data_IF_595359152829
#
_entry.id   IF_595359152829
#
_cell.length_a   1.000
_cell.length_b   1.000
_cell.length_c   1.000
_cell.angle_alpha   90.00
_cell.angle_beta   90.00
_cell.angle_gamma   90.00
#
_symmetry.space_group_name_H-M   'P 1'
#
loop_
_entity.id
_entity.type
_entity.pdbx_description
1 polymer ?
#
# COMPACT_ATOMS: atom_id res chain seq x y z
N UNK A 1 -2.17 52.44 13.22
CA UNK A 1 -2.79 51.96 12.08
C UNK A 1 -1.92 50.81 11.46
N UNK A 2 -0.51 50.67 11.29
CA UNK A 2 0.15 49.51 10.89
C UNK A 2 -0.05 48.24 11.89
N UNK A 3 0.18 48.33 13.23
CA UNK A 3 -0.05 47.36 14.27
C UNK A 3 -1.42 47.16 13.80
N UNK A 4 -2.48 47.78 13.92
CA UNK A 4 -3.70 47.14 13.93
C UNK A 4 -4.33 45.95 13.28
N UNK A 5 -3.57 46.48 11.56
CA UNK A 5 -3.55 45.68 10.24
C UNK A 5 -3.26 44.20 10.81
N UNK A 6 -1.61 44.16 10.87
CA UNK A 6 -0.62 43.11 11.23
C UNK A 6 -1.41 42.12 12.21
N UNK A 7 -1.49 42.27 13.32
CA UNK A 7 -2.19 42.10 14.74
C UNK A 7 -3.72 41.12 14.36
N UNK A 8 -4.72 41.93 13.20
CA UNK A 8 -5.66 41.40 12.13
C UNK A 8 -5.43 40.64 11.19
N UNK A 9 -4.29 40.61 10.65
CA UNK A 9 -3.71 39.39 9.91
C UNK A 9 -2.75 38.16 10.81
N UNK A 10 -2.22 38.84 11.55
CA UNK A 10 -1.48 37.71 12.07
C UNK A 10 -2.60 36.89 12.97
N UNK A 11 -3.18 37.24 13.66
CA UNK A 11 -4.40 35.93 14.68
C UNK A 11 -5.97 35.94 13.71
N UNK A 12 -6.20 36.54 13.19
CA UNK A 12 -7.19 36.44 12.40
C UNK A 12 -8.50 37.90 13.10
N UNK A 13 -9.07 38.88 12.42
CA UNK A 13 -9.91 39.26 12.55
C UNK A 13 -10.82 39.28 13.98
N UNK A 14 -11.22 38.08 13.87
CA UNK A 14 -12.16 37.71 15.49
C UNK A 14 -11.75 37.81 16.67
N UNK A 15 -10.46 36.93 17.16
CA UNK A 15 -9.03 36.77 17.74
C UNK A 15 -8.60 38.29 18.07
N UNK A 16 -7.96 38.88 17.14
CA UNK A 16 -7.64 40.26 17.33
C UNK A 16 -8.42 41.15 18.04
N UNK A 17 -10.02 41.54 17.62
CA UNK A 17 -10.84 41.86 18.78
C UNK A 17 -11.16 41.70 19.79
N UNK A 18 -11.32 40.53 20.48
CA UNK A 18 -11.18 40.13 21.77
C UNK A 18 -9.88 39.85 22.28
N UNK A 19 -8.74 40.15 21.80
CA UNK A 19 -7.88 40.32 22.34
C UNK A 19 -7.38 42.04 22.72
N UNK A 20 -8.26 42.81 22.08
CA UNK A 20 -8.33 44.17 22.04
C UNK A 20 -9.39 44.67 22.89
N UNK A 21 -10.32 43.91 23.22
CA UNK A 21 -11.77 44.26 24.10
C UNK A 21 -11.91 44.60 23.82
N UNK A 22 -12.60 44.80 21.86
CA UNK A 22 -13.68 45.28 21.67
C UNK A 22 -14.22 44.49 20.55
N UNK A 23 -15.73 44.78 20.01
CA UNK A 23 -16.33 44.43 19.24
C UNK A 23 -15.73 43.52 18.12
N UNK A 24 -15.96 43.02 17.18
CA UNK A 24 -15.89 42.76 15.80
C UNK A 24 -15.80 43.75 15.10
N UNK A 25 -17.18 44.07 15.13
CA UNK A 25 -17.52 45.17 14.40
C UNK A 25 -16.93 46.72 14.50
N UNK A 26 -16.29 46.85 15.68
CA UNK A 26 -15.73 48.13 15.79
C UNK A 26 -14.22 48.23 15.72
N UNK A 27 -13.47 46.79 15.75
CA UNK A 27 -12.50 46.47 14.87
C UNK A 27 -12.15 46.77 13.38
N UNK A 28 -13.07 46.17 12.82
CA UNK A 28 -13.51 46.13 11.22
C UNK A 28 -13.73 47.35 10.70
N UNK A 29 -14.55 48.24 11.67
CA UNK A 29 -14.70 49.79 11.35
C UNK A 29 -13.29 50.71 11.71
N UNK A 30 -12.79 50.26 12.86
CA UNK A 30 -11.38 51.13 12.93
C UNK A 30 -10.29 50.98 11.66
N UNK A 31 -10.55 49.71 11.23
CA UNK A 31 -9.53 48.73 9.85
C UNK A 31 -9.69 49.75 8.98
N UNK A 32 -10.50 50.12 8.54
CA UNK A 32 -11.29 50.96 7.32
C UNK A 32 -11.32 52.03 7.24
N UNK A 33 -11.88 52.63 8.76
CA UNK A 33 -11.89 53.98 8.86
C UNK A 33 -11.00 54.93 9.30
N UNK A 34 -9.69 53.83 9.65
CA UNK A 34 -8.19 54.69 10.16
C UNK A 34 -8.53 55.11 11.18
N UNK A 35 -8.90 55.11 11.64
CA UNK A 35 -9.76 55.95 13.31
C UNK A 35 -9.61 55.08 14.51
N UNK A 36 -8.49 54.97 15.33
CA UNK A 36 -8.92 54.01 16.81
C UNK A 36 -9.26 54.75 17.87
N UNK A 37 -10.19 54.13 18.49
CA UNK A 37 -10.34 54.40 19.85
C UNK A 37 -9.59 54.23 20.57
N UNK A 38 -9.95 55.38 22.24
CA UNK A 38 -8.96 55.59 23.20
C UNK A 38 -8.61 54.12 23.65
N UNK A 39 -9.68 53.10 23.85
CA UNK A 39 -9.73 51.89 24.42
C UNK A 39 -8.36 51.18 23.67
N UNK A 40 -8.81 50.67 22.61
CA UNK A 40 -7.82 50.32 21.30
C UNK A 40 -6.62 50.71 21.13
N UNK A 41 -6.02 52.30 21.31
CA UNK A 41 -4.91 52.60 21.98
C UNK A 41 -4.03 51.97 23.04
N UNK A 42 -4.46 52.19 24.04
CA UNK A 42 -4.50 51.61 25.78
C UNK A 42 -4.10 50.13 25.19
N UNK A 43 -5.05 49.31 24.61
CA UNK A 43 -4.93 47.86 24.43
C UNK A 43 -3.69 47.28 23.37
N UNK A 44 -3.47 48.33 22.74
CA UNK A 44 -2.65 48.46 21.53
C UNK A 44 -0.84 48.60 22.52
N UNK A 45 -0.89 49.50 23.06
CA UNK A 45 0.07 50.01 23.87
C UNK A 45 0.63 48.95 24.92
N UNK A 46 -0.67 48.65 25.51
CA UNK A 46 -0.25 46.93 26.30
C UNK A 46 0.38 46.03 25.91
N UNK A 47 -0.52 45.40 24.39
CA UNK A 47 0.25 44.42 23.89
C UNK A 47 1.56 44.77 22.96
N UNK A 48 1.98 45.79 23.02
CA UNK A 48 3.29 45.91 22.54
C UNK A 48 4.04 46.17 23.72
N UNK A 49 4.27 46.82 25.48
CA UNK A 49 4.57 46.98 26.43
C UNK A 49 5.16 45.02 26.14
N UNK A 50 4.02 44.30 26.58
CA UNK A 50 4.30 42.82 26.48
C UNK A 50 4.57 42.07 24.96
N UNK A 51 4.79 42.67 24.42
CA UNK A 51 5.87 41.78 23.03
C UNK A 51 7.35 41.99 23.01
N UNK A 52 7.22 43.57 23.78
CA UNK A 52 8.78 44.30 24.16
C UNK A 52 9.11 43.18 25.48
N UNK A 53 8.34 42.93 26.27
CA UNK A 53 8.61 42.79 27.54
C UNK A 53 9.04 40.86 27.43
N UNK A 54 8.78 40.06 26.23
CA UNK A 54 9.17 39.06 25.93
C UNK A 54 10.61 38.95 25.88
N UNK A 55 11.59 38.03 25.89
CA UNK A 55 12.92 38.20 26.03
C UNK A 55 12.92 37.48 24.63
N UNK A 56 14.22 38.32 23.55
CA UNK A 56 14.28 37.48 22.11
C UNK A 56 14.48 36.45 22.69
N UNK A 57 14.26 35.41 21.65
CA UNK A 57 14.74 33.63 21.62
C UNK A 57 16.44 33.72 21.76
N UNK A 58 16.54 33.10 22.93
CA UNK A 58 18.21 32.88 23.07
C UNK A 58 18.61 32.59 22.06
N UNK A 59 19.71 32.67 21.77
CA UNK A 59 20.50 32.40 20.29
C UNK A 59 20.88 31.09 20.22
N UNK A 60 20.87 30.59 21.03
CA UNK A 60 21.05 28.93 21.35
C UNK A 60 19.61 28.00 20.27
N UNK A 61 18.81 28.65 20.15
CA UNK A 61 17.13 28.23 20.04
C UNK A 61 17.36 28.94 18.63
N UNK A 62 17.69 29.98 18.16
CA UNK A 62 17.73 30.44 16.65
C UNK A 62 18.85 29.36 16.00
N UNK A 63 20.20 29.44 16.64
CA UNK A 63 20.93 28.57 15.39
C UNK A 63 20.41 26.78 15.96
N UNK A 64 19.98 26.25 16.60
CA UNK A 64 19.33 25.26 16.70
C UNK A 64 18.02 24.90 15.57
N UNK A 65 17.44 25.81 15.42
CA UNK A 65 16.77 26.28 14.52
C UNK A 65 16.71 26.30 13.07
N UNK A 66 17.62 27.29 12.83
CA UNK A 66 18.67 27.16 11.58
C UNK A 66 19.41 25.78 11.01
N UNK A 67 19.85 25.36 12.01
CA UNK A 67 21.00 23.62 11.51
C UNK A 67 19.56 22.57 11.55
N UNK A 68 18.21 22.66 12.57
CA UNK A 68 17.09 21.56 12.00
C UNK A 68 16.25 22.46 10.46
N UNK A 69 16.55 22.86 9.90
CA UNK A 69 16.06 23.42 8.48
C UNK A 69 16.90 23.17 7.46
N UNK A 70 18.20 23.47 7.79
CA UNK A 70 19.50 23.09 7.04
C UNK A 70 19.24 21.58 6.58
N UNK A 71 18.96 20.45 7.85
CA UNK A 71 19.17 19.23 7.51
C UNK A 71 17.49 18.70 7.05
N UNK A 72 16.65 19.94 7.12
CA UNK A 72 15.35 19.04 6.25
C UNK A 72 15.16 19.19 5.11
N UNK A 73 16.22 20.52 4.84
CA UNK A 73 16.80 21.17 3.31
C UNK A 73 17.25 19.78 2.46
N UNK A 74 18.02 19.19 3.13
CA UNK A 74 18.77 18.14 2.29
C UNK A 74 18.38 17.13 2.55
N UNK A 75 17.49 16.26 3.20
CA UNK A 75 16.89 15.78 3.90
C UNK A 75 15.75 15.53 2.53
N UNK A 76 15.07 16.52 2.23
CA UNK A 76 14.01 17.04 1.27
C UNK A 76 14.42 16.68 -0.51
N UNK A 77 16.37 17.24 -0.39
CA UNK A 77 16.93 17.05 -1.88
C UNK A 77 16.95 15.94 -2.04
N UNK A 78 17.61 15.04 -1.06
CA UNK A 78 17.55 13.55 -1.03
C UNK A 78 16.10 12.68 -1.23
N UNK A 79 15.31 13.17 -0.59
CA UNK A 79 13.91 12.53 -0.94
C UNK A 79 13.99 12.85 -2.58
N UNK A 80 13.60 13.93 -2.95
CA UNK A 80 13.41 14.48 -4.61
C UNK A 80 13.91 13.39 -5.70
N UNK A 81 15.38 13.32 -5.07
CA UNK A 81 16.54 12.67 -6.10
C UNK A 81 15.59 10.63 -6.21
N UNK A 82 15.58 10.51 -4.74
CA UNK A 82 15.22 8.84 -4.76
C UNK A 82 13.64 9.13 -5.36
N UNK A 83 12.93 10.05 -5.35
CA UNK A 83 11.23 10.08 -6.27
C UNK A 83 11.71 9.93 -7.38
N UNK A 84 12.59 10.52 -8.01
CA UNK A 84 13.58 10.76 -9.32
C UNK A 84 13.76 9.45 -9.67
N UNK A 85 14.68 8.94 -9.27
CA UNK A 85 15.15 7.73 -9.72
C UNK A 85 13.52 6.71 -9.78
N UNK A 86 12.74 6.70 -8.75
CA UNK A 86 11.67 5.79 -8.83
C UNK A 86 11.09 5.91 -10.39
N UNK A 87 11.21 7.43 -10.31
CA UNK A 87 10.02 7.68 -11.76
C UNK A 87 10.81 7.27 -12.98
N UNK A 88 12.48 7.06 -12.90
CA UNK A 88 12.85 6.48 -13.99
C UNK A 88 12.95 5.14 -14.28
N UNK A 89 12.52 4.47 -13.23
CA UNK A 89 12.14 3.06 -13.19
C UNK A 89 11.02 2.60 -13.43
N UNK A 90 10.11 3.63 -12.75
CA UNK A 90 8.94 3.34 -13.75
C UNK A 90 8.42 3.75 -14.94
N UNK A 91 9.16 4.25 -15.45
CA UNK A 91 9.40 4.34 -17.19
C UNK A 91 10.06 3.88 -17.73
N UNK A 92 10.87 3.38 -17.68
CA UNK A 92 11.22 1.90 -18.09
C UNK A 92 10.28 0.45 -18.01
N UNK A 93 9.81 0.41 -16.81
CA UNK A 93 8.83 -0.83 -16.73
C UNK A 93 7.40 -0.48 -17.44
N UNK A 94 7.38 0.50 -17.40
CA UNK A 94 5.99 0.82 -18.77
C UNK A 94 6.36 0.96 -19.95
N UNK A 95 7.21 0.86 -20.41
CA UNK A 95 7.97 1.04 -21.62
C UNK A 95 7.85 -0.46 -21.85
N UNK A 96 8.39 -0.80 -21.00
CA UNK A 96 8.45 -3.04 -21.70
C UNK A 96 6.81 -3.46 -21.15
N UNK A 97 6.27 -2.90 -20.49
CA UNK A 97 5.29 -3.72 -20.72
C UNK A 97 4.24 -2.99 -22.02
N UNK A 98 4.36 -1.61 -22.18
CA UNK A 98 4.00 -1.72 -23.82
C UNK A 98 4.69 -2.34 -24.96
N UNK A 99 6.18 -3.04 -25.18
CA UNK A 99 6.59 -4.02 -25.93
C UNK A 99 6.01 -4.91 -25.70
N UNK A 100 5.70 -5.77 -24.33
CA UNK A 100 5.38 -6.37 -24.29
C UNK A 100 3.34 -7.22 -25.05
N UNK A 101 2.83 -5.70 -24.20
CA UNK A 101 1.27 -6.30 -24.80
C UNK A 101 1.82 -5.72 -26.42
N UNK A 102 2.84 -5.38 -27.14
CA UNK A 102 2.33 -5.10 -28.73
C UNK A 102 2.66 -6.59 -29.39
N UNK A 103 3.51 -7.48 -28.29
CA UNK A 103 4.07 -8.59 -28.95
C UNK A 103 2.90 -9.32 -28.93
N UNK A 104 1.76 -9.61 -27.52
CA UNK A 104 1.19 -10.24 -27.36
C UNK A 104 -0.26 -10.08 -28.37
N UNK A 105 -0.12 -8.80 -28.87
CA UNK A 105 -1.17 -8.16 -30.16
C UNK A 105 -1.06 -9.15 -31.41
N UNK A 106 0.78 -8.90 -31.27
CA UNK A 106 1.15 -9.42 -33.03
C UNK A 106 0.86 -11.16 -32.64
N UNK A 107 0.90 -11.85 -31.74
CA UNK A 107 0.66 -13.08 -31.53
C UNK A 107 -0.87 -13.06 -31.86
N UNK A 108 -1.81 -12.75 -30.91
CA UNK A 108 -3.05 -12.57 -30.93
C UNK A 108 -3.71 -12.62 -32.89
N UNK A 109 -3.17 -11.79 -33.25
CA UNK A 109 -2.97 -11.30 -34.65
C UNK A 109 -2.92 -12.47 -35.46
N UNK A 110 -1.55 -13.02 -35.29
CA UNK A 110 -1.25 -14.18 -35.96
C UNK A 110 -2.08 -15.76 -35.75
N UNK A 111 -2.57 -15.86 -34.83
CA UNK A 111 -3.35 -17.29 -34.20
C UNK A 111 -4.57 -16.77 -35.13
N UNK A 112 -5.37 -15.38 -34.38
CA UNK A 112 -6.29 -15.56 -35.83
C UNK A 112 -6.32 -15.67 -36.80
N UNK A 113 -5.18 -15.01 -37.83
CA UNK A 113 -5.39 -15.37 -39.11
C UNK A 113 -4.86 -16.78 -39.31
N UNK A 114 -4.20 -17.76 -38.63
CA UNK A 114 -4.47 -19.21 -38.90
C UNK A 114 -5.92 -19.87 -38.10
N UNK A 115 -6.74 -19.26 -37.88
CA UNK A 115 -7.91 -20.11 -37.53
C UNK A 115 -8.60 -19.61 -38.55
N UNK A 116 -9.04 -18.02 -39.30
CA UNK A 116 -9.83 -18.23 -40.37
C UNK A 116 -9.24 -18.91 -41.70
N UNK A 117 -7.59 -19.17 -41.54
CA UNK A 117 -7.21 -20.67 -42.90
C UNK A 117 -8.00 -21.44 -42.58
N UNK A 118 -8.15 -21.91 -41.29
CA UNK A 118 -8.23 -23.46 -41.21
C UNK A 118 -9.59 -23.64 -40.97
N UNK A 119 -10.49 -22.73 -40.94
CA UNK A 119 -11.95 -22.40 -41.02
C UNK A 119 -12.34 -22.44 -42.50
N UNK A 120 -11.46 -21.71 -43.28
CA UNK A 120 -11.83 -21.61 -44.64
C UNK A 120 -11.38 -22.88 -45.04
N UNK A 121 -10.64 -23.78 -44.71
CA UNK A 121 -10.31 -24.78 -45.94
C UNK A 121 -11.16 -26.23 -45.08
N UNK A 122 -12.58 -26.11 -45.13
CA UNK A 122 -13.22 -26.98 -45.06
C UNK A 122 -12.67 -28.74 -45.79
N UNK A 123 -12.24 -29.21 -45.55
CA UNK A 123 -11.86 -30.75 -46.38
C UNK A 123 -11.76 -31.63 -44.78
N UNK A 124 -13.34 -32.76 -44.73
CA UNK A 124 -13.22 -33.67 -43.84
C UNK A 124 -12.23 -34.76 -44.11
N UNK A 125 -11.73 -35.19 -43.49
CA UNK A 125 -11.01 -37.15 -43.81
C UNK A 125 -10.92 -36.82 -41.85
N UNK A 126 -12.20 -37.67 -41.10
CA UNK A 126 -11.86 -38.87 -40.31
C UNK A 126 -11.28 -40.14 -40.90
N UNK A 127 -10.19 -40.79 -40.34
CA UNK A 127 -10.42 -42.41 -40.22
C UNK A 127 -10.07 -42.81 -38.98
N UNK A 128 -11.26 -43.30 -38.52
CA UNK A 128 -10.98 -44.02 -37.24
C UNK A 128 -10.38 -45.23 -37.13
N UNK A 129 -9.42 -45.41 -35.86
CA UNK A 129 -9.08 -46.70 -35.72
C UNK A 129 -9.23 -47.22 -34.25
N UNK A 130 -9.74 -48.37 -34.13
CA UNK A 130 -10.20 -49.00 -32.92
C UNK A 130 -8.95 -50.13 -33.21
N UNK A 131 -8.54 -50.27 -31.95
CA UNK A 131 -7.28 -51.42 -31.32
C UNK A 131 -6.58 -50.90 -30.16
N UNK A 132 -7.51 -51.29 -28.96
CA UNK A 132 -6.51 -51.74 -28.03
C UNK A 132 -6.08 -53.16 -28.24
N UNK A 133 -4.92 -53.66 -27.51
CA UNK A 133 -4.88 -54.63 -26.82
C UNK A 133 -4.14 -54.32 -25.45
N UNK A 134 -4.71 -54.97 -24.24
CA UNK A 134 -4.53 -55.13 -22.89
C UNK A 134 -2.64 -55.15 -22.89
N UNK A 135 -2.33 -54.36 -22.16
CA UNK A 135 -1.09 -54.21 -21.24
C UNK A 135 -0.88 -54.46 -19.90
N UNK A 136 -1.06 -55.39 -19.24
CA UNK A 136 -0.62 -56.00 -17.92
C UNK A 136 0.75 -55.67 -17.49
N UNK A 137 0.87 -54.24 -17.01
CA UNK A 137 1.38 -54.05 -16.30
C UNK A 137 1.29 -52.97 -15.04
N UNK A 138 1.83 -54.30 -14.34
CA UNK A 138 1.17 -53.65 -12.54
C UNK A 138 1.71 -52.16 -11.89
N UNK A 139 0.90 -51.01 -12.37
CA UNK A 139 0.91 -50.01 -12.06
C UNK A 139 0.56 -49.69 -10.99
N UNK A 140 0.85 -49.78 -9.77
CA UNK A 140 0.00 -48.98 -8.78
C UNK A 140 -0.93 -47.71 -8.95
N UNK A 141 -1.98 -48.31 -9.01
CA UNK A 141 -3.24 -47.06 -9.56
C UNK A 141 -3.28 -46.34 -8.45
N UNK A 142 -2.79 -44.89 -8.61
CA UNK A 142 -1.97 -43.67 -7.76
C UNK A 142 -4.08 -43.30 -7.98
N UNK A 143 -4.48 -43.06 -6.83
CA UNK A 143 -5.84 -42.59 -6.97
C UNK A 143 -5.77 -41.06 -7.12
N UNK A 144 -5.53 -40.85 -8.23
CA UNK A 144 -6.34 -38.88 -8.70
C UNK A 144 -7.73 -38.87 -8.10
N UNK A 145 -7.30 -37.80 -7.55
CA UNK A 145 -8.58 -37.30 -6.86
C UNK A 145 -9.44 -36.63 -7.93
N UNK A 146 -10.75 -37.29 -8.12
CA UNK A 146 -11.81 -36.85 -9.05
C UNK A 146 -12.47 -35.68 -9.01
N UNK A 147 -11.53 -34.11 -9.48
CA UNK A 147 -11.98 -32.97 -9.09
C UNK A 147 -12.32 -32.30 -10.14
N UNK A 148 -13.56 -31.60 -10.45
CA UNK A 148 -14.26 -30.88 -11.38
C UNK A 148 -13.22 -30.20 -11.94
N UNK A 149 -12.31 -29.22 -11.09
CA UNK A 149 -11.16 -28.59 -11.24
C UNK A 149 -10.14 -28.61 -10.62
N UNK A 150 -9.30 -28.66 -11.24
CA UNK A 150 -7.90 -29.53 -10.62
C UNK A 150 -7.03 -27.69 -10.40
N UNK A 151 -7.30 -26.94 -10.65
CA UNK A 151 -6.59 -25.82 -10.14
C UNK A 151 -7.25 -25.12 -9.32
N UNK A 152 -8.28 -25.64 -8.77
CA UNK A 152 -8.34 -25.41 -7.25
C UNK A 152 -8.00 -25.91 -5.95
N UNK A 153 -7.21 -25.03 -5.57
CA UNK A 153 -6.72 -25.22 -3.98
C UNK A 153 -7.57 -25.38 -2.86
N UNK A 154 -7.70 -26.87 -2.52
CA UNK A 154 -8.66 -26.75 -0.85
C UNK A 154 -8.07 -26.53 0.20
N UNK A 155 -8.54 -26.19 1.35
CA UNK A 155 -8.17 -25.68 2.49
C UNK A 155 -8.01 -26.82 3.29
N UNK A 156 -8.40 -28.28 3.09
CA UNK A 156 -8.02 -29.65 3.46
C UNK A 156 -7.28 -30.33 2.54
N UNK A 157 -6.04 -31.05 2.76
CA UNK A 157 -5.46 -31.83 2.15
C UNK A 157 -6.18 -32.72 1.80
N UNK A 158 -5.73 -33.42 0.48
CA UNK A 158 -6.44 -34.52 0.00
C UNK A 158 -5.38 -35.52 -0.20
N UNK A 159 -5.50 -36.96 -0.24
CA UNK A 159 -4.79 -37.86 -0.76
C UNK A 159 -4.69 -37.82 -2.39
N UNK A 160 -3.32 -37.53 -3.12
CA UNK A 160 -3.40 -37.50 -4.20
C UNK A 160 -2.97 -35.86 -4.99
N UNK A 161 -3.28 -35.13 -4.01
CA UNK A 161 -3.22 -33.92 -4.41
C UNK A 161 -1.39 -33.31 -5.08
N UNK A 162 -0.66 -33.91 -4.53
CA UNK A 162 0.65 -33.94 -5.05
C UNK A 162 1.00 -34.27 -6.55
N UNK A 163 -0.08 -34.88 -7.14
CA UNK A 163 0.05 -35.67 -8.17
C UNK A 163 -0.52 -33.86 -9.54
N UNK A 164 -1.13 -33.42 -8.91
CA UNK A 164 -2.01 -32.01 -9.81
C UNK A 164 -1.61 -30.99 -9.38
N UNK A 165 -0.95 -30.70 -8.31
CA UNK A 165 -0.09 -29.31 -8.12
C UNK A 165 1.23 -29.37 -8.20
N UNK A 166 2.17 -30.94 -8.59
CA UNK A 166 3.76 -31.05 -8.55
C UNK A 166 4.16 -29.87 -7.99
N UNK A 167 4.95 -28.83 -8.66
CA UNK A 167 5.92 -27.92 -7.73
C UNK A 167 5.21 -27.28 -6.76
N UNK A 168 4.28 -26.59 -7.48
CA UNK A 168 3.30 -25.60 -6.12
C UNK A 168 2.69 -26.15 -4.82
N UNK A 169 3.05 -27.73 -4.56
CA UNK A 169 2.99 -28.12 -3.59
C UNK A 169 3.45 -27.54 -2.09
N UNK A 170 4.68 -27.57 -2.48
CA UNK A 170 5.47 -26.79 -1.57
C UNK A 170 5.18 -25.59 -0.75
N UNK A 171 4.24 -24.71 -1.98
CA UNK A 171 3.57 -23.44 -1.24
C UNK A 171 2.38 -24.00 -0.72
N UNK A 172 1.36 -24.44 -0.94
CA UNK A 172 0.10 -25.32 -0.76
C UNK A 172 0.42 -25.49 0.25
N UNK A 173 1.57 -26.56 1.25
CA UNK A 173 1.08 -26.49 2.25
C UNK A 173 1.73 -25.70 3.22
N UNK A 174 3.19 -25.19 2.84
CA UNK A 174 3.41 -24.23 3.45
C UNK A 174 2.30 -23.06 4.07
N UNK A 175 1.29 -22.69 2.83
CA UNK A 175 0.11 -21.81 2.95
C UNK A 175 -0.46 -22.29 4.21
N UNK A 176 -1.05 -23.71 3.89
CA UNK A 176 -2.25 -24.52 4.86
C UNK A 176 -1.18 -23.99 6.53
N UNK A 177 -0.26 -24.15 6.94
CA UNK A 177 0.41 -24.31 7.81
C UNK A 177 0.55 -22.76 8.19
N UNK A 178 1.03 -21.85 7.51
CA UNK A 178 0.96 -20.43 7.75
C UNK A 178 -0.80 -19.84 8.68
N UNK A 179 -1.69 -20.45 7.77
CA UNK A 179 -3.13 -20.25 7.69
C UNK A 179 -3.31 -20.77 9.58
N UNK A 180 -3.09 -22.14 9.63
CA UNK A 180 -3.30 -22.69 11.30
C UNK A 180 -2.65 -22.05 12.42
N UNK A 181 -1.37 -21.49 11.53
CA UNK A 181 -0.32 -20.67 12.41
C UNK A 181 -1.39 -19.13 12.94
N UNK A 182 -1.28 -18.85 12.08
CA UNK A 182 -2.45 -17.64 12.26
C UNK A 182 -3.44 -17.37 13.35
N UNK A 183 -4.11 -18.86 13.55
CA UNK A 183 -5.27 -19.05 14.60
C UNK A 183 -4.78 -19.29 15.39
N UNK A 184 -3.49 -19.54 15.62
CA UNK A 184 -2.84 -19.85 16.94
C UNK A 184 -2.41 -18.84 17.65
N UNK A 185 -1.68 -17.97 16.85
CA UNK A 185 -1.08 -16.47 17.19
C UNK A 185 -1.48 -15.43 18.20
N UNK A 186 -1.06 -15.31 18.97
CA UNK A 186 -1.63 -14.24 20.13
C UNK A 186 -0.76 -13.05 19.84
N UNK A 187 0.15 -13.01 19.68
CA UNK A 187 1.23 -11.85 19.70
C UNK A 187 0.69 -11.17 18.12
N UNK A 188 0.68 -9.40 18.29
CA UNK A 188 -0.24 -8.87 16.83
C UNK A 188 1.32 -8.89 16.13
N UNK A 189 2.70 -8.37 16.50
CA UNK A 189 3.56 -9.05 15.21
C UNK A 189 3.99 -9.97 14.73
N UNK A 190 3.99 -10.77 15.65
CA UNK A 190 3.98 -12.66 15.06
C UNK A 190 2.36 -12.82 13.99
N UNK A 191 1.19 -11.83 14.49
CA UNK A 191 -0.14 -12.17 13.56
C UNK A 191 0.18 -11.42 12.39
N UNK A 192 0.85 -10.15 12.39
CA UNK A 192 0.96 -9.61 11.26
C UNK A 192 2.44 -10.42 10.17
N UNK A 193 3.39 -10.91 10.71
CA UNK A 193 4.45 -11.76 10.22
C UNK A 193 3.70 -12.74 9.46
N UNK A 194 2.99 -13.75 10.11
CA UNK A 194 2.16 -14.85 9.58
C UNK A 194 1.17 -14.29 8.52
N UNK A 195 0.48 -13.29 8.82
CA UNK A 195 -0.56 -12.81 7.83
C UNK A 195 0.07 -12.67 6.59
N UNK A 196 1.33 -11.60 6.97
CA UNK A 196 2.12 -11.18 5.46
C UNK A 196 2.84 -12.37 4.81
N UNK A 197 3.23 -13.49 5.38
CA UNK A 197 4.04 -14.52 4.99
C UNK A 197 2.87 -15.55 4.17
N UNK A 198 1.47 -15.74 4.71
CA UNK A 198 0.32 -15.94 4.02
C UNK A 198 0.30 -15.66 2.86
N UNK A 199 -0.07 -13.78 2.15
CA UNK A 199 -0.37 -13.03 1.29
C UNK A 199 0.89 -13.22 0.48
N UNK A 200 2.40 -13.30 0.77
CA UNK A 200 3.00 -14.02 0.10
C UNK A 200 3.32 -15.38 -0.69
N UNK A 201 2.61 -16.25 -0.47
CA UNK A 201 2.69 -17.34 -0.33
C UNK A 201 0.92 -17.56 -1.30
N UNK A 202 0.56 -16.43 -1.35
CA UNK A 202 -1.04 -16.66 -1.90
C UNK A 202 -0.77 -16.12 -3.22
N UNK A 203 0.48 -15.06 -3.81
CA UNK A 203 0.62 -14.04 -4.67
C UNK A 203 1.56 -15.29 -5.53
N UNK A 204 2.32 -16.16 -4.79
CA UNK A 204 3.30 -17.35 -5.57
C UNK A 204 1.93 -17.95 -6.18
N UNK A 205 1.35 -18.96 -5.24
CA UNK A 205 0.40 -19.68 -5.85
C UNK A 205 -0.52 -19.40 -7.12
N UNK A 206 -0.95 -17.90 -7.34
CA UNK A 206 -2.01 -17.41 -8.05
C UNK A 206 -0.80 -16.93 -9.27
N UNK A 207 0.34 -16.59 -9.04
CA UNK A 207 0.90 -15.82 -10.37
C UNK A 207 1.78 -16.65 -11.00
N UNK A 208 2.35 -17.62 -10.18
CA UNK A 208 3.64 -18.36 -10.75
C UNK A 208 3.17 -19.95 -10.96
N UNK A 209 2.17 -20.30 -10.08
CA UNK A 209 1.19 -22.07 -9.76
C UNK A 209 -0.26 -21.88 -10.85
N UNK A 210 -0.66 -20.51 -11.23
CA UNK A 210 -2.11 -20.34 -11.97
C UNK A 210 -2.94 -20.39 -11.31
N UNK A 211 -2.77 -21.56 -10.01
CA UNK A 211 -4.09 -21.68 -9.05
C UNK A 211 -4.72 -20.66 -8.56
N UNK A 212 -6.29 -21.42 -8.11
CA UNK A 212 -7.36 -20.56 -7.91
C UNK A 212 -7.67 -20.83 -6.18
N UNK A 213 -7.34 -20.38 -5.44
CA UNK A 213 -7.57 -20.18 -4.04
C UNK A 213 -9.30 -19.93 -3.69
N UNK A 214 -8.99 -20.86 -2.61
CA UNK A 214 -10.38 -21.12 -1.77
C UNK A 214 -10.42 -19.16 -0.93
N UNK A 215 -11.83 -18.29 -0.94
CA UNK A 215 -13.17 -18.99 -1.37
C UNK A 215 -13.80 -19.31 -2.67
N UNK A 216 -12.93 -18.92 -3.86
CA UNK A 216 -13.50 -19.43 -5.02
C UNK A 216 -14.20 -20.66 -5.26
N UNK A 217 -14.55 -20.89 -5.80
CA UNK A 217 -15.68 -21.99 -6.11
C UNK A 217 -15.40 -22.79 -7.48
N UNK A 218 -15.17 -21.66 -8.68
CA UNK A 218 -14.34 -21.44 -10.11
C UNK A 218 -13.35 -21.63 -10.25
N UNK A 219 -12.42 -21.78 -11.43
CA UNK A 219 -11.35 -21.37 -11.40
C UNK A 219 -11.14 -19.78 -12.04
N UNK A 220 -10.38 -18.83 -11.49
CA UNK A 220 -10.13 -17.41 -12.27
C UNK A 220 -9.85 -17.62 -13.72
N UNK A 221 -10.64 -16.62 -14.43
CA UNK A 221 -9.99 -16.18 -15.81
C UNK A 221 -8.51 -15.62 -16.00
N UNK A 222 -8.31 -15.34 -16.71
CA UNK A 222 -6.93 -13.96 -16.99
C UNK A 222 -7.01 -13.30 -16.59
N UNK A 223 -8.40 -12.23 -16.42
CA UNK A 223 -8.89 -11.04 -16.10
C UNK A 223 -8.88 -11.06 -14.14
N UNK A 224 -9.48 -12.24 -13.80
CA UNK A 224 -9.59 -11.94 -12.48
C UNK A 224 -8.37 -12.48 -11.41
N UNK A 225 -7.27 -13.27 -12.29
CA UNK A 225 -6.28 -13.78 -11.68
C UNK A 225 -5.32 -12.50 -11.40
N UNK A 226 -5.02 -11.30 -12.32
CA UNK A 226 -4.59 -10.19 -12.26
C UNK A 226 -4.81 -8.85 -11.42
N UNK A 227 -5.84 -9.45 -11.16
CA UNK A 227 -6.85 -8.36 -10.42
C UNK A 227 -6.67 -8.62 -8.79
N UNK A 228 -7.27 -10.09 -8.84
CA UNK A 228 -6.72 -10.80 -7.24
C UNK A 228 -4.95 -10.69 -7.06
N UNK A 229 -4.30 -10.82 -7.83
CA UNK A 229 -2.56 -10.72 -7.70
C UNK A 229 -2.47 -9.41 -7.52
N UNK A 230 -3.24 -8.53 -8.28
CA UNK A 230 -3.14 -6.90 -7.56
C UNK A 230 -3.55 -6.51 -6.20
N UNK A 231 -4.71 -6.94 -6.22
CA UNK A 231 -5.28 -6.94 -4.35
C UNK A 231 -4.40 -7.41 -3.45
N UNK A 232 -3.84 -8.41 -3.46
CA UNK A 232 -2.69 -9.20 -2.59
C UNK A 232 -1.51 -8.81 -2.96
N UNK A 233 -0.94 -7.79 -3.71
CA UNK A 233 -0.19 -6.96 -3.68
C UNK A 233 -0.05 -5.92 -2.61
N UNK A 234 -1.66 -5.01 -3.06
CA UNK A 234 -1.52 -4.20 -2.20
C UNK A 234 -1.69 -4.48 -1.03
N UNK A 235 -2.45 -5.56 -0.07
CA UNK A 235 -2.65 -5.89 1.19
C UNK A 235 -1.45 -6.09 1.65
N UNK A 236 -0.41 -6.68 0.48
CA UNK A 236 0.90 -6.56 1.66
C UNK A 236 1.68 -5.53 1.61
N UNK A 237 1.63 -4.53 0.98
CA UNK A 237 2.21 -3.08 1.38
C UNK A 237 1.46 -2.24 2.74
N UNK A 238 -0.10 -2.77 2.68
CA UNK A 238 -0.69 -2.07 3.78
C UNK A 238 -0.16 -3.50 5.28
N UNK A 239 0.20 -4.75 5.32
CA UNK A 239 0.61 -5.05 6.19
C UNK A 239 1.92 -4.71 6.39
N UNK A 240 3.17 -4.35 6.05
CA UNK A 240 4.12 -3.81 6.05
C UNK A 240 4.15 -2.54 6.57
N UNK A 241 3.26 -1.34 6.50
CA UNK A 241 2.81 -0.27 7.21
C UNK A 241 2.51 -0.73 8.69
N UNK A 242 1.25 -1.55 8.39
CA UNK A 242 0.90 -1.73 9.92
C UNK A 242 1.99 -2.24 10.78
N UNK A 243 2.63 -2.86 10.13
CA UNK A 243 3.96 -3.87 10.90
C UNK A 243 4.62 -2.38 11.01
N UNK A 244 5.10 -2.03 10.79
CA UNK A 244 6.07 -0.67 10.77
C UNK A 244 5.76 -0.19 12.02
N UNK A 245 4.14 0.55 11.59
CA UNK A 245 3.34 1.18 13.01
C UNK A 245 3.44 0.45 14.60
N UNK A 246 3.11 -0.68 14.25
CA UNK A 246 3.01 -1.45 15.43
C UNK A 246 4.19 -1.64 16.00
N UNK A 247 5.58 -1.76 15.56
CA UNK A 247 6.77 -1.62 16.07
C UNK A 247 6.98 -0.28 16.49
N UNK A 248 6.92 0.93 15.52
CA UNK A 248 6.72 2.24 15.88
C UNK A 248 5.97 2.88 17.76
N UNK A 249 4.95 2.14 17.75
CA UNK A 249 4.21 2.12 18.96
C UNK A 249 4.52 1.26 19.91
N UNK A 250 4.98 -0.01 19.63
CA UNK A 250 6.46 -0.73 20.55
C UNK A 250 7.32 0.40 21.24
N UNK A 251 7.84 0.49 20.39
CA UNK A 251 9.27 1.58 20.62
C UNK A 251 8.65 2.60 21.55
N UNK A 252 7.57 3.25 21.04
CA UNK A 252 7.07 4.96 21.49
C UNK A 252 6.68 4.11 23.06
N UNK A 253 6.38 3.06 23.83
CA UNK A 253 6.02 2.57 24.82
C UNK A 253 6.68 2.29 25.45
N UNK A 254 8.16 1.66 24.97
CA UNK A 254 9.36 1.69 25.51
C UNK A 254 9.69 2.53 26.28
N UNK A 255 9.93 4.04 25.54
CA UNK A 255 10.60 5.49 25.55
C UNK A 255 9.59 5.44 27.12
N UNK A 256 8.32 5.95 26.58
CA UNK A 256 7.56 6.29 27.91
C UNK A 256 7.26 5.46 28.83
N UNK A 257 7.75 3.94 29.13
CA UNK A 257 7.75 3.45 30.11
C UNK A 257 9.24 3.80 30.99
N UNK A 258 10.02 4.10 30.14
CA UNK A 258 11.74 3.79 30.55
C UNK A 258 11.93 5.42 31.04
N UNK A 259 11.48 6.75 30.52
CA UNK A 259 11.15 8.06 31.11
C UNK A 259 10.63 7.99 32.21
N UNK A 260 9.56 6.95 32.42
CA UNK A 260 8.72 7.00 34.05
C UNK A 260 9.97 6.47 35.16
N UNK A 261 11.11 6.24 35.15
CA UNK A 261 11.93 5.68 35.66
C UNK A 261 13.17 6.14 36.54
N UNK A 262 13.35 7.54 35.83
CA UNK A 262 13.84 9.17 36.00
C UNK A 262 13.24 9.95 36.94
N UNK A 263 12.61 9.74 37.54
CA UNK A 263 12.25 10.33 38.56
C UNK A 263 12.06 9.60 40.50
#
# INVERSE_FOLDING_TARGET
MALLREVAETRGKVKAAEALGVSYRTLARAVESGRLTGRMTDALERHLREVRGTPAPKPDQADGLEQRVEQLEVEVAELRTRVGTIGTVVGVLQEDQARALGHWERRLARAEARQVAVNGSGVVTSPGVKGAPEGAGGRLEVRRPRRPYPQLVTVEPEEGEEHIFGEAMAAITEWRETREMLERVRRRLDKLDARKRMVELEITIIADHELTLTPAVYPWDRADRRDEVWRRKQSLEDLRVERNRALLWRWVRRVLTLGLWWK
#
